data_IF_251248376728
#
_entry.id   IF_251248376728
#
_cell.length_a   1.000
_cell.length_b   1.000
_cell.length_c   1.000
_cell.angle_alpha   90.00
_cell.angle_beta   90.00
_cell.angle_gamma   90.00
#
_symmetry.space_group_name_H-M   'P 1'
#
loop_
_entity.id
_entity.type
_entity.pdbx_description
1 polymer ?
#
# COMPACT_ATOMS: atom_id res chain seq x y z
N UNK A 1 -13.41 -9.90 7.51
CA UNK A 1 -11.80 -9.15 6.68
C UNK A 1 -11.41 -8.41 7.72
N UNK A 2 -10.34 -8.26 8.26
CA UNK A 2 -9.97 -7.76 9.19
C UNK A 2 -9.22 -5.99 8.68
N UNK A 3 -9.43 -5.83 7.58
CA UNK A 3 -9.22 -4.44 6.87
C UNK A 3 -10.12 -4.49 5.92
N UNK A 4 -10.25 -3.13 5.59
CA UNK A 4 -11.25 -2.65 4.57
C UNK A 4 -10.68 -2.52 2.79
N UNK A 5 -11.47 -3.20 2.19
CA UNK A 5 -11.70 -2.74 0.72
C UNK A 5 -12.18 -2.23 0.05
N UNK A 6 -12.38 -1.21 -0.91
CA UNK A 6 -13.13 -0.73 -1.84
C UNK A 6 -13.28 -1.71 -2.65
N UNK A 7 -14.86 -2.20 -3.14
CA UNK A 7 -15.54 -2.59 -4.58
C UNK A 7 -14.22 -2.89 -5.77
N UNK A 8 -13.38 -1.61 -5.83
CA UNK A 8 -12.75 -1.32 -7.04
C UNK A 8 -11.21 -1.38 -6.66
N UNK A 9 -10.81 -1.52 -5.89
CA UNK A 9 -9.04 -2.21 -5.36
C UNK A 9 -9.16 -3.26 -6.07
N UNK A 10 -7.85 -3.68 -6.36
CA UNK A 10 -7.11 -4.91 -6.66
C UNK A 10 -6.36 -5.40 -5.77
N UNK A 11 -6.43 -6.54 -5.39
CA UNK A 11 -5.45 -7.02 -4.16
C UNK A 11 -5.30 -8.53 -4.81
N UNK A 12 -3.73 -8.55 -5.17
CA UNK A 12 -3.69 -9.99 -5.27
C UNK A 12 -3.35 -10.34 -4.52
N UNK A 13 -3.94 -12.14 -4.83
CA UNK A 13 -3.39 -13.19 -3.72
C UNK A 13 -1.67 -13.22 -3.52
N UNK A 14 -2.27 -13.44 -1.77
CA UNK A 14 -0.65 -13.82 -1.13
C UNK A 14 0.02 -12.58 -0.94
N UNK A 15 -0.95 -11.17 -1.05
CA UNK A 15 -0.33 -9.86 0.05
C UNK A 15 -0.86 -10.09 1.29
N UNK A 16 0.17 -9.87 2.25
CA UNK A 16 -0.11 -9.88 3.46
C UNK A 16 -0.82 -8.14 4.14
N UNK A 17 -2.12 -8.37 4.84
CA UNK A 17 -2.21 -7.40 4.82
C UNK A 17 -3.13 -7.31 6.37
N UNK A 18 -2.57 -5.60 7.71
CA UNK A 18 -3.05 -6.21 8.41
C UNK A 18 -4.18 -5.64 9.05
N UNK A 19 -4.79 -5.44 10.56
CA UNK A 19 -5.76 -5.48 10.80
C UNK A 19 -5.70 -3.86 11.13
N UNK A 20 -7.46 -3.03 10.59
CA UNK A 20 -7.64 -2.02 10.78
C UNK A 20 -7.03 -0.89 9.24
N UNK A 21 -6.26 -1.68 8.10
CA UNK A 21 -6.01 -1.11 6.93
C UNK A 21 -6.96 -1.04 6.02
N UNK A 22 -6.33 0.08 5.59
CA UNK A 22 -8.30 0.80 4.54
C UNK A 22 -7.35 0.64 2.96
N UNK A 23 -7.99 -0.10 2.34
CA UNK A 23 -7.69 -0.06 1.05
C UNK A 23 -8.82 1.04 -0.26
N UNK A 24 -8.36 2.02 -0.49
CA UNK A 24 -9.43 2.48 -1.23
C UNK A 24 -9.46 2.82 -3.08
N UNK A 25 -10.38 2.97 -3.32
CA UNK A 25 -10.93 3.25 -4.81
C UNK A 25 -9.34 2.96 -6.09
N UNK A 26 -9.47 2.09 -6.85
CA UNK A 26 -8.32 2.11 -7.86
C UNK A 26 -6.88 1.57 -7.52
N UNK A 27 -6.99 0.96 -6.22
CA UNK A 27 -5.52 0.80 -5.98
C UNK A 27 -5.35 -0.73 -6.19
N UNK A 28 -4.11 -1.06 -6.26
CA UNK A 28 -3.41 -2.54 -6.97
C UNK A 28 -2.58 -2.35 -6.14
N UNK A 29 -2.62 -3.48 -5.30
CA UNK A 29 -1.62 -4.12 -4.02
C UNK A 29 -0.97 -5.56 -4.83
N UNK A 30 -0.14 -5.74 -5.75
CA UNK A 30 0.44 -7.10 -6.12
C UNK A 30 1.23 -8.10 -5.27
N UNK A 31 0.66 -9.07 -5.75
CA UNK A 31 1.35 -10.45 -4.53
C UNK A 31 2.59 -10.40 -4.21
N UNK A 32 2.15 -10.71 -3.15
CA UNK A 32 3.43 -10.82 -1.85
C UNK A 32 4.18 -9.27 -1.27
N UNK A 33 3.52 -8.32 -1.59
CA UNK A 33 3.13 -7.03 -0.38
C UNK A 33 3.19 -7.41 1.10
N UNK A 34 3.69 -6.64 1.54
CA UNK A 34 3.46 -6.72 3.31
C UNK A 34 2.73 -5.27 3.91
N UNK A 35 1.70 -5.28 3.77
CA UNK A 35 1.01 -4.06 4.19
C UNK A 35 0.84 -4.21 6.01
N UNK A 36 1.37 -3.32 6.93
CA UNK A 36 1.01 -3.69 8.81
C UNK A 36 -0.40 -3.05 8.67
N UNK A 37 -0.47 -2.72 9.88
CA UNK A 37 -1.91 -2.77 10.76
C UNK A 37 -2.37 -0.61 10.69
N UNK A 38 -3.68 -0.67 10.63
CA UNK A 38 -4.02 0.72 10.34
C UNK A 38 -3.66 1.45 9.19
N UNK A 39 -2.81 1.03 8.20
CA UNK A 39 -2.62 1.55 7.49
C UNK A 39 -3.96 2.54 6.30
N UNK A 40 -3.39 3.27 5.83
CA UNK A 40 -4.08 4.23 4.52
C UNK A 40 -3.63 3.82 3.33
N UNK A 41 -3.97 3.43 2.24
CA UNK A 41 -3.96 3.48 1.00
C UNK A 41 -4.82 4.22 0.13
N UNK A 42 -4.32 5.46 -0.14
CA UNK A 42 -5.32 6.21 -1.33
C UNK A 42 -5.81 5.38 -1.90
N UNK A 43 -6.14 6.66 -3.26
CA UNK A 43 -6.87 6.42 -4.47
C UNK A 43 -6.20 6.47 -5.56
N UNK A 44 -5.97 4.98 -6.23
CA UNK A 44 -4.94 5.13 -7.34
C UNK A 44 -3.34 5.06 -6.96
N UNK A 45 -3.38 4.16 -6.05
CA UNK A 45 -2.01 3.51 -5.24
C UNK A 45 -1.47 2.72 -6.00
N UNK A 46 -0.50 2.65 -6.27
CA UNK A 46 0.10 1.10 -6.61
C UNK A 46 1.08 0.03 -5.95
N UNK A 47 0.61 -0.56 -5.28
CA UNK A 47 2.04 -1.74 -4.33
C UNK A 47 2.71 -2.85 -5.69
N UNK A 48 3.81 -2.73 -5.83
CA UNK A 48 4.15 -3.21 -6.14
C UNK A 48 4.98 -4.78 -5.42
N UNK A 49 5.32 -5.55 -6.31
CA UNK A 49 5.51 -7.08 -5.32
C UNK A 49 6.83 -6.36 -4.30
N UNK A 50 6.62 -7.79 -3.06
CA UNK A 50 7.76 -7.28 -2.08
C UNK A 50 7.85 -6.13 -1.25
N UNK A 51 7.21 -4.80 -2.06
CA UNK A 51 6.79 -3.59 -1.23
C UNK A 51 6.65 -4.19 0.45
N UNK A 52 7.39 -3.41 1.35
CA UNK A 52 6.94 -3.88 2.91
C UNK A 52 6.39 -2.01 3.27
N UNK A 53 5.28 -1.53 4.12
CA UNK A 53 4.62 -0.86 4.52
C UNK A 53 4.57 -1.02 6.04
N UNK A 54 5.37 -0.67 6.69
CA UNK A 54 5.24 -0.58 8.46
C UNK A 54 3.78 -0.04 8.74
N UNK A 55 3.26 -0.03 10.07
CA UNK A 55 2.02 0.10 11.06
C UNK A 55 1.93 1.51 10.74
N UNK A 56 0.54 2.03 11.04
CA UNK A 56 0.14 3.38 10.79
C UNK A 56 0.33 3.91 9.60
N UNK A 57 1.04 3.82 8.53
CA UNK A 57 1.62 3.69 7.47
C UNK A 57 0.51 4.97 6.42
N UNK A 58 0.37 6.04 6.00
CA UNK A 58 -0.45 6.96 5.55
C UNK A 58 0.41 6.95 3.44
N UNK A 59 -0.39 6.46 2.95
CA UNK A 59 -0.67 6.47 1.53
C UNK A 59 -1.37 7.60 0.96
N UNK A 60 -1.20 8.61 0.62
CA UNK A 60 -2.25 9.31 -0.32
C UNK A 60 -2.21 9.02 -1.13
N UNK A 61 -3.08 9.85 -2.08
CA UNK A 61 -3.41 9.44 -3.60
C UNK A 61 -2.25 9.61 -4.63
N UNK A 62 -2.34 8.58 -5.50
CA UNK A 62 -1.37 8.61 -6.77
C UNK A 62 -0.07 8.66 -6.68
N UNK A 63 0.07 7.82 -5.88
CA UNK A 63 1.63 7.38 -5.36
C UNK A 63 1.82 6.08 -5.88
N UNK A 64 2.65 5.93 -6.15
CA UNK A 64 3.26 4.60 -7.00
C UNK A 64 4.29 4.14 -5.88
N UNK A 65 4.51 2.89 -5.26
CA UNK A 65 5.41 1.98 -4.76
C UNK A 65 5.85 1.17 -5.28
N UNK A 66 6.73 1.21 -5.65
CA UNK A 66 7.88 -0.24 -6.80
C UNK A 66 8.56 -1.13 -5.70
N UNK A 67 8.53 -2.17 -6.07
CA UNK A 67 9.25 -3.20 -5.97
C UNK A 67 10.59 -2.68 -5.17
N UNK A 68 11.00 -2.99 -4.21
CA UNK A 68 12.38 -3.04 -3.11
C UNK A 68 11.65 -2.17 -2.42
N UNK A 69 10.81 -1.28 -2.61
CA UNK A 69 10.61 0.12 -1.77
C UNK A 69 10.34 -0.52 0.29
N UNK A 70 10.63 0.15 0.96
CA UNK A 70 10.47 -0.16 2.44
C UNK A 70 10.03 0.71 3.14
N UNK A 71 8.88 1.10 3.98
CA UNK A 71 8.79 2.34 4.35
C UNK A 71 8.09 1.47 5.99
N UNK A 72 8.87 2.46 6.83
CA UNK A 72 8.88 1.61 8.51
C UNK A 72 7.40 2.54 8.74
N UNK A 73 7.03 2.31 10.06
CA UNK A 73 5.82 2.78 11.16
C UNK A 73 5.68 3.86 10.93
N UNK A 74 4.41 4.97 11.11
CA UNK A 74 4.41 5.76 11.33
C UNK A 74 4.56 6.76 10.10
N UNK A 75 5.22 6.46 8.78
CA UNK A 75 5.85 6.96 7.54
C UNK A 75 4.36 7.67 6.80
N UNK A 76 4.45 8.75 6.38
CA UNK A 76 3.69 9.71 5.49
C UNK A 76 4.07 10.01 4.35
N UNK A 77 3.52 9.59 3.20
CA UNK A 77 3.69 9.72 1.81
C UNK A 77 2.46 10.76 1.54
N UNK A 78 2.92 11.81 1.00
CA UNK A 78 2.39 12.61 0.48
C UNK A 78 1.84 12.58 -1.00
N UNK A 79 0.52 13.27 -1.29
CA UNK A 79 -0.26 13.32 -2.28
C UNK A 79 0.91 13.40 -3.80
N UNK A 80 0.89 12.37 -4.46
CA UNK A 80 1.24 12.08 -5.44
C UNK A 80 3.31 12.25 -5.54
N UNK A 81 3.46 11.93 -4.82
CA UNK A 81 4.84 11.49 -4.15
C UNK A 81 5.65 10.16 -5.10
N UNK A 82 6.43 10.39 -5.42
CA UNK A 82 6.61 9.38 -6.53
C UNK A 82 8.30 8.90 -6.25
N UNK A 83 8.01 7.23 -5.73
CA UNK A 83 8.83 6.55 -5.10
C UNK A 83 9.98 5.97 -6.88
N UNK A 84 11.02 6.21 -7.02
CA UNK A 84 11.81 5.34 -8.12
C UNK A 84 12.38 4.02 -7.46
N UNK A 85 12.47 2.72 -8.93
CA UNK A 85 13.78 2.10 -8.29
C UNK A 85 14.35 2.13 -9.85
N UNK A 86 15.63 2.08 -9.89
CA UNK A 86 16.97 1.59 -10.96
C UNK A 86 17.46 0.05 -10.15
N UNK A 87 16.59 -0.79 -10.61
CA UNK A 87 17.50 -2.06 -10.48
C UNK A 87 18.75 -2.30 -11.76
#
# INVERSE_FOLDING_TARGET
MNYFKHDTAVVDDGCLIGDGTRVWHFSHLMNGCTIGNNCIIGQNVFVGHGVVLGNNVKVQNNVSIYTGVICEDDVFLGPSMVFTNVI
#
